data_IF_181929226331
#
_entry.id   IF_181929226331
#
_cell.length_a   1.000
_cell.length_b   1.000
_cell.length_c   1.000
_cell.angle_alpha   90.00
_cell.angle_beta   90.00
_cell.angle_gamma   90.00
#
_symmetry.space_group_name_H-M   'P 1'
#
loop_
_entity.id
_entity.type
_entity.pdbx_description
1 polymer ?
#
# COMPACT_ATOMS: atom_id res chain seq x y z
N UNK A 1 11.28 -14.16 8.47
CA UNK A 1 12.54 -14.27 7.11
C UNK A 1 12.09 -13.68 6.19
N UNK A 2 11.51 -14.40 4.81
CA UNK A 2 11.25 -13.58 3.91
C UNK A 2 10.58 -11.85 3.80
N UNK A 3 9.45 -11.88 4.50
CA UNK A 3 9.02 -10.26 5.13
C UNK A 3 9.54 -9.16 5.85
N UNK A 4 10.66 -9.49 6.54
CA UNK A 4 11.34 -8.71 7.13
C UNK A 4 12.56 -8.47 6.19
N UNK A 5 13.02 -9.54 5.13
CA UNK A 5 14.34 -9.25 4.36
C UNK A 5 13.46 -8.08 3.31
N UNK A 6 12.12 -8.28 3.16
CA UNK A 6 11.98 -7.20 2.19
C UNK A 6 11.56 -5.95 2.64
N UNK A 7 11.35 -5.54 3.71
CA UNK A 7 11.31 -4.39 4.55
C UNK A 7 12.33 -3.64 5.19
N UNK A 8 13.25 -4.84 5.09
CA UNK A 8 15.07 -4.23 5.78
C UNK A 8 15.38 -4.06 4.47
N UNK A 9 15.02 -3.74 3.52
CA UNK A 9 15.87 -3.68 2.01
C UNK A 9 16.82 -2.21 2.17
N UNK A 10 17.68 -1.77 2.86
CA UNK A 10 18.50 -0.73 2.80
C UNK A 10 17.69 0.09 1.29
N UNK A 11 17.43 2.05 2.11
CA UNK A 11 16.67 3.01 1.18
C UNK A 11 15.31 2.38 0.66
N UNK A 12 14.59 1.40 0.91
CA UNK A 12 13.41 1.27 0.45
C UNK A 12 12.41 2.29 1.00
N UNK A 13 11.99 3.38 0.03
CA UNK A 13 11.37 4.25 0.25
C UNK A 13 9.55 3.98 0.05
N UNK A 14 8.90 3.06 -0.62
CA UNK A 14 7.39 2.38 -0.71
C UNK A 14 7.70 1.13 -0.70
N UNK A 15 6.31 0.42 -0.34
CA UNK A 15 6.25 -1.27 -0.60
C UNK A 15 4.94 -1.22 -1.60
N UNK A 16 4.44 -1.68 -2.24
CA UNK A 16 3.35 -2.26 -3.14
C UNK A 16 3.05 -3.64 -2.66
N UNK A 17 2.11 -4.03 -1.86
CA UNK A 17 1.68 -5.50 -1.47
C UNK A 17 0.56 -5.54 -2.75
N UNK A 18 0.49 -6.78 -3.17
CA UNK A 18 -1.06 -7.43 -3.50
C UNK A 18 -1.47 -8.73 -2.93
N UNK A 19 -2.67 -8.08 -2.78
CA UNK A 19 -3.23 -8.69 -1.78
C UNK A 19 -4.68 -9.65 -2.76
N UNK A 20 -5.08 -10.18 -1.77
CA UNK A 20 -6.07 -11.44 -2.37
C UNK A 20 -7.78 -10.75 -1.98
N UNK A 21 -8.81 -10.50 -3.00
CA UNK A 21 -9.83 -10.52 -3.42
C UNK A 21 -9.80 -8.91 -3.42
N UNK A 22 -10.65 -8.55 -2.46
CA UNK A 22 -11.00 -7.16 -2.14
C UNK A 22 -10.24 -6.29 -1.00
N UNK A 23 -9.04 -7.08 -1.08
CA UNK A 23 -7.70 -5.90 0.03
C UNK A 23 -6.72 -6.89 1.01
N UNK A 24 -7.25 -8.27 0.93
CA UNK A 24 -7.15 -9.39 1.95
C UNK A 24 -5.79 -9.27 2.29
N UNK A 25 -5.26 -9.13 3.58
CA UNK A 25 -3.37 -9.68 3.34
C UNK A 25 -3.93 -11.02 5.05
N UNK A 26 -2.74 -11.83 5.46
CA UNK A 26 -2.45 -12.16 6.26
C UNK A 26 -2.79 -11.29 7.66
N UNK A 27 -3.52 -12.10 9.00
CA UNK A 27 -3.73 -11.28 10.20
C UNK A 27 -3.10 -11.23 11.31
N UNK A 28 -2.11 -12.67 10.90
CA UNK A 28 -1.36 -12.99 12.70
C UNK A 28 -0.59 -11.55 12.88
N UNK A 29 -0.44 -11.69 14.11
CA UNK A 29 0.41 -10.35 15.00
C UNK A 29 1.46 -9.98 14.22
N UNK A 30 2.33 -11.60 13.63
CA UNK A 30 3.65 -11.08 13.39
C UNK A 30 4.28 -10.54 12.33
N UNK A 31 2.61 -10.58 11.13
CA UNK A 31 3.15 -9.97 10.07
C UNK A 31 2.10 -8.41 10.03
N UNK A 32 1.22 -8.26 10.63
CA UNK A 32 1.10 -6.92 11.37
C UNK A 32 1.93 -5.57 12.06
N UNK A 33 2.66 -6.55 12.90
CA UNK A 33 3.47 -5.82 13.82
C UNK A 33 4.50 -5.55 12.61
N UNK A 34 4.96 -6.32 11.74
CA UNK A 34 6.07 -5.87 11.06
C UNK A 34 5.77 -4.71 10.27
N UNK A 35 4.60 -5.14 9.49
CA UNK A 35 3.89 -3.84 8.75
C UNK A 35 4.18 -2.60 9.24
N UNK A 36 3.31 -2.76 10.09
CA UNK A 36 3.27 -1.45 11.38
C UNK A 36 4.37 -0.88 11.26
N UNK A 37 5.81 -1.63 11.96
CA UNK A 37 7.02 -0.96 12.12
C UNK A 37 7.40 -0.74 10.95
N UNK A 38 7.57 -0.86 10.14
CA UNK A 38 7.95 -0.73 8.98
C UNK A 38 6.87 0.53 8.33
N UNK A 39 6.07 0.90 8.64
CA UNK A 39 5.00 2.12 8.57
C UNK A 39 5.60 3.18 9.38
N UNK A 40 5.65 2.89 11.10
CA UNK A 40 6.23 3.93 11.88
C UNK A 40 7.90 4.62 11.53
N UNK A 41 8.38 3.08 10.77
CA UNK A 41 9.91 3.87 10.30
C UNK A 41 9.72 4.77 9.07
N UNK A 42 8.36 5.24 8.49
CA UNK A 42 8.43 6.11 7.73
C UNK A 42 7.94 5.05 6.00
N UNK A 43 8.09 4.06 6.28
CA UNK A 43 7.88 3.39 5.20
C UNK A 43 6.27 3.88 4.57
N UNK A 44 6.27 3.93 3.00
CA UNK A 44 4.75 4.04 2.43
C UNK A 44 4.64 2.44 2.03
N UNK A 45 3.13 2.18 3.14
CA UNK A 45 2.70 0.56 2.02
C UNK A 45 1.47 0.77 1.86
N UNK A 46 0.91 0.46 0.44
CA UNK A 46 0.05 0.64 -0.41
C UNK A 46 -0.68 -1.09 -0.84
N UNK A 47 -2.15 -0.92 -0.42
CA UNK A 47 -2.67 -1.93 -0.77
C UNK A 47 -3.47 -2.24 -2.53
N UNK A 48 -3.00 -3.13 -3.02
CA UNK A 48 -3.31 -3.28 -4.71
C UNK A 48 -3.69 -4.79 -4.28
N UNK A 49 -4.82 -5.46 -5.50
CA UNK A 49 -5.40 -6.39 -5.90
C UNK A 49 -4.53 -7.14 -6.47
N UNK A 50 -4.66 -8.40 -6.13
CA UNK A 50 -3.86 -9.38 -7.34
C UNK A 50 -4.84 -9.94 -8.79
N UNK A 51 -6.65 -9.54 -8.33
CA UNK A 51 -7.05 -9.38 -9.26
C UNK A 51 -7.15 -8.40 -10.44
N UNK A 52 -7.12 -8.96 -11.67
CA UNK A 52 -6.87 -8.30 -12.81
C UNK A 52 -8.04 -7.39 -13.00
N UNK A 53 -9.10 -7.26 -12.31
CA UNK A 53 -10.49 -6.08 -11.91
C UNK A 53 -10.91 -6.35 -10.82
N UNK A 54 -11.87 -5.03 -10.07
CA UNK A 54 -12.28 -4.33 -9.29
C UNK A 54 -11.59 -3.61 -8.52
N UNK A 55 -11.64 -3.46 -7.27
CA UNK A 55 -11.19 -3.00 -6.39
C UNK A 55 -10.77 -3.45 -5.20
N UNK A 56 -9.58 -2.27 -4.24
CA UNK A 56 -9.14 -2.72 -2.60
C UNK A 56 -10.11 -1.91 -2.00
N UNK A 57 -11.15 -2.93 -1.12
CA UNK A 57 -12.03 -2.08 -0.69
C UNK A 57 -11.92 -1.96 1.42
N UNK A 58 -10.95 -1.82 1.63
CA UNK A 58 -10.01 -2.25 3.04
C UNK A 58 -11.13 -1.94 4.15
N UNK A 59 -12.27 -1.19 3.98
CA UNK A 59 -13.25 -1.25 5.24
C UNK A 59 -14.34 -2.32 5.17
N UNK A 60 -14.26 -3.53 4.03
CA UNK A 60 -14.99 -3.94 3.64
C UNK A 60 -15.08 -4.97 4.74
N UNK A 61 -14.27 -5.54 5.32
CA UNK A 61 -13.53 -6.54 6.23
C UNK A 61 -13.05 -6.61 7.06
N UNK A 62 -12.63 -7.50 8.04
CA UNK A 62 -12.22 -7.38 9.41
C UNK A 62 -10.38 -7.11 8.83
N UNK A 63 -10.00 -8.29 7.96
CA UNK A 63 -8.46 -8.14 7.49
C UNK A 63 -7.95 -6.84 7.04
N UNK A 64 -8.96 -6.03 6.33
CA UNK A 64 -8.68 -5.30 5.67
C UNK A 64 -8.44 -3.98 6.59
N UNK A 65 -9.49 -4.01 6.97
CA UNK A 65 -9.71 -2.69 8.48
C UNK A 65 -8.18 -2.98 9.65
N UNK A 66 -7.58 -3.85 9.78
CA UNK A 66 -6.21 -4.07 10.57
C UNK A 66 -5.68 -3.32 9.66
N UNK A 67 -5.18 -3.77 8.20
CA UNK A 67 -3.93 -2.75 7.74
C UNK A 67 -4.33 -1.36 7.84
N UNK A 68 -6.11 -1.06 7.85
CA UNK A 68 -6.09 0.43 7.78
C UNK A 68 -5.85 1.12 8.91
N UNK A 69 -5.55 0.34 9.91
CA UNK A 69 -5.47 0.79 11.29
C UNK A 69 -3.86 0.95 11.34
N UNK A 70 -3.20 0.91 10.55
CA UNK A 70 -1.93 0.26 10.87
C UNK A 70 -1.10 1.77 10.01
N UNK A 71 -1.91 2.02 9.29
CA UNK A 71 -1.48 3.40 8.45
C UNK A 71 -1.34 2.65 6.96
N UNK A 72 -2.01 1.75 6.32
CA UNK A 72 -1.59 1.14 4.92
C UNK A 72 -2.61 1.81 4.23
N UNK A 73 -2.50 2.46 2.58
CA UNK A 73 -3.19 3.09 2.05
C UNK A 73 -3.90 2.55 0.54
N UNK A 74 -5.33 2.16 0.45
CA UNK A 74 -5.64 1.50 -0.68
C UNK A 74 -5.54 2.35 -1.64
N UNK A 75 -5.14 1.53 -2.77
CA UNK A 75 -4.84 1.69 -4.26
C UNK A 75 -5.94 1.81 -4.91
N UNK A 76 -6.65 1.62 -4.45
CA UNK A 76 -8.16 0.99 -4.96
C UNK A 76 -8.34 0.43 -6.48
N UNK A 77 -9.02 0.72 -7.54
CA UNK A 77 -8.92 0.25 -8.75
C UNK A 77 -7.73 0.33 -9.66
N UNK A 78 -6.70 1.07 -9.08
CA UNK A 78 -5.25 0.89 -9.78
C UNK A 78 -4.96 -0.15 -10.23
N UNK A 79 -4.19 -0.57 -11.31
CA UNK A 79 -3.42 -1.65 -11.63
C UNK A 79 -2.06 -1.61 -11.02
N UNK A 80 -1.45 -2.70 -10.48
CA UNK A 80 0.06 -2.50 -10.01
C UNK A 80 0.72 -1.78 -10.54
N UNK A 81 1.40 -1.93 -12.05
CA UNK A 81 1.69 -1.04 -13.16
C UNK A 81 1.69 0.37 -13.22
N UNK A 82 0.13 0.88 -12.53
CA UNK A 82 -0.10 2.11 -12.67
C UNK A 82 -0.04 2.75 -10.84
N UNK A 83 -0.17 1.96 -9.81
CA UNK A 83 0.10 1.96 -8.80
C UNK A 83 1.81 2.31 -8.40
N UNK A 84 2.84 1.44 -9.07
CA UNK A 84 4.40 1.59 -9.34
C UNK A 84 4.50 2.56 -9.70
N UNK A 85 4.16 3.01 -10.95
CA UNK A 85 4.51 3.65 -11.34
C UNK A 85 4.47 5.41 -11.56
N UNK A 86 2.65 5.57 -10.31
CA UNK A 86 2.61 6.54 -9.61
C UNK A 86 2.93 6.70 -8.41
N UNK A 87 3.94 5.81 -7.77
CA UNK A 87 5.22 5.86 -6.26
C UNK A 87 5.93 6.45 -6.78
N UNK A 88 6.96 5.89 -7.93
CA UNK A 88 8.17 6.47 -8.72
C UNK A 88 7.94 7.72 -9.08
N UNK A 89 6.86 8.07 -9.72
CA UNK A 89 6.62 9.94 -9.93
C UNK A 89 6.55 10.57 -8.79
N UNK A 90 5.83 9.99 -7.54
CA UNK A 90 5.17 11.00 -6.65
C UNK A 90 6.66 10.81 -5.27
N UNK A 91 7.54 9.79 -5.09
CA UNK A 91 9.18 9.93 -4.87
C UNK A 91 9.82 10.53 -5.52
N UNK A 92 10.21 10.69 -6.94
CA UNK A 92 10.99 11.39 -7.56
C UNK A 92 10.64 13.36 -7.15
N UNK A 93 9.14 13.80 -6.81
CA UNK A 93 9.39 14.85 -6.44
C UNK A 93 9.42 15.80 -5.21
N UNK A 94 10.15 14.42 -4.16
CA UNK A 94 10.44 14.68 -2.97
C UNK A 94 9.60 14.98 -1.92
N UNK A 95 7.87 14.58 -2.31
CA UNK A 95 6.81 14.69 -0.86
C UNK A 95 7.41 14.38 0.27
N UNK A 96 7.04 15.09 1.27
CA UNK A 96 6.88 14.65 2.84
C UNK A 96 5.96 13.75 2.92
N UNK A 97 5.94 12.45 3.45
CA UNK A 97 5.18 11.57 3.68
C UNK A 97 3.29 11.50 3.31
N UNK A 98 3.05 12.51 4.36
CA UNK A 98 1.48 12.78 4.30
C UNK A 98 1.03 13.27 3.07
N UNK A 99 1.76 14.22 2.08
CA UNK A 99 1.47 14.83 0.94
C UNK A 99 1.64 13.88 -0.47
N UNK A 100 2.98 12.68 0.05
CA UNK A 100 2.80 11.25 -0.78
C UNK A 100 1.57 10.45 -0.61
N UNK A 101 1.54 10.21 0.42
CA UNK A 101 0.13 9.16 1.09
C UNK A 101 -1.39 10.08 0.11
N UNK A 102 -1.30 11.36 0.32
CA UNK A 102 -2.94 11.67 -0.04
C UNK A 102 -2.29 12.15 -1.73
N UNK A 103 -1.31 12.10 -2.50
CA UNK A 103 -1.47 11.91 -3.60
C UNK A 103 -1.45 10.39 -4.42
N UNK A 104 -1.25 9.38 -3.78
CA UNK A 104 -1.14 8.56 -3.96
C UNK A 104 -2.44 7.87 -4.27
N UNK A 105 -3.28 8.24 -2.91
CA UNK A 105 -4.78 8.04 -2.73
C UNK A 105 -5.71 9.23 -3.99
N UNK A 106 -5.60 9.77 -5.15
CA UNK A 106 -6.08 10.70 -5.47
C UNK A 106 -5.84 10.89 -6.76
N UNK A 107 -7.02 10.18 -7.86
CA UNK A 107 -6.62 10.46 -9.27
C UNK A 107 -5.89 11.88 -10.01
N UNK A 108 -4.63 11.37 -10.93
CA UNK A 108 -3.93 12.19 -11.09
C UNK A 108 -3.94 12.54 -12.83
N UNK A 109 -4.26 11.05 -13.36
CA UNK A 109 -4.42 11.07 -14.94
C UNK A 109 -5.38 10.05 -15.33
N UNK A 110 -5.91 9.43 -14.81
CA UNK A 110 -7.47 8.65 -14.69
C UNK A 110 -6.60 6.80 -14.42
N UNK A 111 -5.84 7.11 -13.87
CA UNK A 111 -5.36 5.46 -12.96
C UNK A 111 -6.13 4.90 -12.05
N UNK A 112 -7.48 5.67 -11.72
CA UNK A 112 -8.20 4.93 -10.88
C UNK A 112 -9.51 6.10 -10.93
N UNK A 113 -10.14 5.20 -10.46
CA UNK A 113 -11.82 5.86 -10.62
C UNK A 113 -12.67 6.11 -9.52
N UNK A 114 -11.77 6.35 -8.24
CA UNK A 114 -11.98 6.53 -7.12
C UNK A 114 -13.09 7.63 -6.47
#
# INVERSE_FOLDING_TARGET
LVVESILGIPGLKALVMETYGSGNAPTEQWFLNAIGKAIKNGLLVCNITQCRGGAVQMGKYETGKGLEKLGVVSGYDMTIESAVTKLMYLLGNNYPAARLRKYFQKPLRGEMTV
#
